data_IF_598922915784
#
_entry.id   IF_598922915784
#
_cell.length_a   1.000
_cell.length_b   1.000
_cell.length_c   1.000
_cell.angle_alpha   90.00
_cell.angle_beta   90.00
_cell.angle_gamma   90.00
#
_symmetry.space_group_name_H-M   'P 1'
#
loop_
_entity.id
_entity.type
_entity.pdbx_description
1 polymer ?
#
# COMPACT_ATOMS: atom_id res chain seq x y z
N UNK A 1 -0.66 31.85 9.10
CA UNK A 1 -0.78 30.89 7.85
C UNK A 1 -0.86 29.30 7.93
N UNK A 2 -1.95 28.65 8.12
CA UNK A 2 -2.12 27.30 7.54
C UNK A 2 -2.71 26.66 7.56
N UNK A 3 -3.99 27.69 6.95
CA UNK A 3 -5.46 27.11 6.47
C UNK A 3 -6.12 26.88 4.77
N UNK A 4 -4.87 26.77 4.52
CA UNK A 4 -4.69 26.43 2.88
C UNK A 4 -4.51 25.46 2.22
N UNK A 5 -3.55 24.55 3.62
CA UNK A 5 -3.30 22.95 3.05
C UNK A 5 -4.46 22.26 3.28
N UNK A 6 -4.77 22.09 4.21
CA UNK A 6 -6.14 21.37 4.86
C UNK A 6 -7.10 20.95 3.62
N UNK A 7 -7.90 22.52 3.23
CA UNK A 7 -8.30 22.38 1.90
C UNK A 7 -8.43 21.63 0.75
N UNK A 8 -7.60 22.13 0.62
CA UNK A 8 -6.46 21.72 -0.45
C UNK A 8 -6.16 20.29 -0.52
N UNK A 9 -6.14 19.63 0.60
CA UNK A 9 -5.76 17.83 0.68
C UNK A 9 -7.34 17.19 0.87
N UNK A 10 -8.17 17.91 1.44
CA UNK A 10 -9.61 17.84 1.01
C UNK A 10 -9.92 17.66 -0.02
N UNK A 11 -9.96 18.94 -1.19
CA UNK A 11 -9.96 18.96 -2.54
C UNK A 11 -9.57 17.53 -2.96
N UNK A 12 -8.53 17.23 -2.74
CA UNK A 12 -7.47 16.19 -3.25
C UNK A 12 -8.17 14.59 -2.96
N UNK A 13 -8.92 14.49 -1.83
CA UNK A 13 -9.65 13.53 -1.45
C UNK A 13 -10.96 13.65 -2.25
N UNK A 14 -11.70 14.33 -2.58
CA UNK A 14 -12.94 14.08 -3.09
C UNK A 14 -12.40 13.75 -4.47
N UNK A 15 -10.97 14.00 -5.10
CA UNK A 15 -10.74 13.27 -6.63
C UNK A 15 -10.51 11.81 -5.91
N UNK A 16 -11.29 10.85 -6.72
CA UNK A 16 -11.10 9.85 -6.78
C UNK A 16 -9.85 9.17 -6.76
N UNK A 17 -9.06 8.88 -6.12
CA UNK A 17 -7.23 8.62 -5.96
C UNK A 17 -7.26 7.01 -6.03
N UNK A 18 -6.56 6.44 -6.77
CA UNK A 18 -6.39 5.55 -6.98
C UNK A 18 -4.40 5.18 -6.28
N UNK A 19 -4.49 3.87 -5.24
CA UNK A 19 -2.99 3.29 -4.95
C UNK A 19 -2.91 1.96 -5.96
N UNK A 20 -1.26 2.00 -6.16
CA UNK A 20 -1.36 0.32 -6.98
C UNK A 20 0.00 -0.16 -6.35
N UNK A 21 -0.06 -0.96 -6.21
CA UNK A 21 0.89 -1.70 -5.38
C UNK A 21 1.50 -2.87 -6.74
N UNK A 22 2.56 -2.94 -7.47
CA UNK A 22 3.37 -3.49 -8.08
C UNK A 22 3.96 -5.04 -7.06
N UNK A 23 3.36 -5.68 -7.32
CA UNK A 23 4.00 -7.04 -6.42
C UNK A 23 4.25 -8.66 -7.02
N UNK A 24 4.25 -8.43 -8.58
CA UNK A 24 4.54 -9.86 -9.40
C UNK A 24 6.09 -10.76 -8.99
N UNK A 25 6.78 -9.76 -8.48
CA UNK A 25 8.41 -10.68 -8.14
C UNK A 25 8.20 -12.04 -7.93
N UNK A 26 8.99 -12.69 -8.31
CA UNK A 26 8.79 -14.94 -8.28
C UNK A 26 9.59 -14.60 -6.98
N UNK A 27 10.53 -14.07 -6.30
CA UNK A 27 11.40 -14.05 -5.22
C UNK A 27 12.25 -15.25 -4.80
N UNK A 28 12.51 -15.41 -6.24
CA UNK A 28 13.28 -17.11 -5.81
C UNK A 28 14.74 -17.45 -5.22
N UNK A 29 15.10 -16.41 -4.82
CA UNK A 29 16.66 -16.00 -4.14
C UNK A 29 15.67 -16.32 -2.53
N UNK A 30 14.84 -15.69 -2.38
CA UNK A 30 13.82 -15.50 -1.10
C UNK A 30 12.92 -16.81 -0.72
N UNK A 31 13.02 -17.89 -1.55
CA UNK A 31 12.15 -18.91 -1.66
C UNK A 31 10.97 -19.10 -2.14
N UNK A 32 10.54 -17.96 -2.82
CA UNK A 32 9.05 -17.81 -3.06
C UNK A 32 8.44 -16.21 -3.57
N UNK A 33 7.08 -16.27 -4.09
CA UNK A 33 6.75 -14.74 -4.20
C UNK A 33 6.91 -13.79 -2.67
N UNK A 34 7.34 -12.62 -2.71
CA UNK A 34 7.57 -11.72 -1.77
C UNK A 34 6.15 -11.35 -1.55
N UNK A 35 5.29 -11.08 -2.24
CA UNK A 35 4.04 -10.64 -1.86
C UNK A 35 3.28 -11.33 -1.00
N UNK A 36 3.16 -12.48 -0.90
CA UNK A 36 2.59 -13.75 0.31
C UNK A 36 4.05 -14.04 1.71
N UNK A 37 4.97 -13.38 1.15
CA UNK A 37 5.61 -13.44 2.81
C UNK A 37 5.09 -13.26 4.07
N UNK A 38 4.63 -13.69 4.97
CA UNK A 38 4.10 -13.67 5.80
C UNK A 38 4.80 -13.05 6.90
N UNK A 39 4.40 -11.76 7.94
CA UNK A 39 4.56 -11.61 9.12
C UNK A 39 4.52 -12.73 10.28
N UNK A 40 5.33 -12.96 11.33
CA UNK A 40 5.07 -13.64 12.21
C UNK A 40 3.60 -14.15 12.91
N UNK A 41 2.61 -13.33 12.94
CA UNK A 41 1.29 -13.31 13.04
C UNK A 41 0.50 -13.48 11.76
N UNK A 42 1.08 -14.44 10.64
CA UNK A 42 0.79 -15.04 10.00
C UNK A 42 -0.08 -13.74 8.33
N UNK A 43 -0.05 -12.66 8.64
CA UNK A 43 -0.55 -11.65 7.22
C UNK A 43 0.39 -11.75 6.87
N UNK A 44 0.17 -11.94 5.37
CA UNK A 44 1.02 -11.71 3.84
C UNK A 44 1.07 -10.42 3.65
N UNK A 45 2.31 -9.79 3.43
CA UNK A 45 3.04 -8.41 3.16
C UNK A 45 1.88 -7.62 2.67
N UNK A 46 1.52 -8.65 1.51
CA UNK A 46 0.09 -7.73 0.32
C UNK A 46 -0.92 -7.45 1.09
N UNK A 47 -1.35 -8.54 2.01
CA UNK A 47 -2.92 -7.67 2.63
C UNK A 47 -2.57 -6.43 4.01
N UNK A 48 -1.34 -6.57 4.02
CA UNK A 48 -0.98 -5.31 4.98
C UNK A 48 -1.15 -3.63 3.72
N UNK A 49 -0.37 -4.17 2.89
CA UNK A 49 -0.30 -3.49 2.14
C UNK A 49 -1.38 -2.66 1.57
N UNK A 50 -2.56 -3.58 1.31
CA UNK A 50 -3.98 -3.40 0.67
C UNK A 50 -4.67 -2.88 2.01
N UNK A 51 -4.75 -2.83 3.27
CA UNK A 51 -5.67 -2.32 3.90
C UNK A 51 -5.42 -0.74 4.39
N UNK A 52 -5.71 0.34 4.20
CA UNK A 52 -5.83 1.50 4.79
C UNK A 52 -6.60 2.09 5.91
#
# INVERSE_FOLDING_TARGET
MAGSRDADDDRRSARRIAGVVLAAGAGTRFGGPKALATHPEGTPWLATAIRA
#
